data_IF_288218821837
#
_entry.id   IF_288218821837
#
_cell.length_a   1.000
_cell.length_b   1.000
_cell.length_c   1.000
_cell.angle_alpha   90.00
_cell.angle_beta   90.00
_cell.angle_gamma   90.00
#
_symmetry.space_group_name_H-M   'P 1'
#
loop_
_entity.id
_entity.type
_entity.pdbx_description
1 polymer ?
#
# COMPACT_ATOMS: atom_id res chain seq x y z
N UNK A 1 -14.56 48.35 17.11
CA UNK A 1 -14.50 46.73 17.13
C UNK A 1 -14.42 46.26 15.42
N UNK A 2 -13.65 46.43 14.84
CA UNK A 2 -14.01 45.58 13.85
C UNK A 2 -12.94 44.26 13.29
N UNK A 3 -13.16 43.46 13.13
CA UNK A 3 -12.60 41.83 13.49
C UNK A 3 -12.10 41.55 12.39
N UNK A 4 -10.22 40.75 12.41
CA UNK A 4 -9.46 40.26 11.47
C UNK A 4 -10.35 39.03 10.76
N UNK A 5 -10.01 38.82 9.29
CA UNK A 5 -10.19 37.78 8.94
C UNK A 5 -9.11 36.61 9.16
N UNK A 6 -9.03 36.08 10.29
CA UNK A 6 -7.82 34.66 10.07
C UNK A 6 -8.98 33.63 10.46
N UNK A 7 -8.69 32.94 9.07
CA UNK A 7 -9.64 31.52 9.33
C UNK A 7 -9.66 30.90 7.95
N UNK A 8 -8.72 30.16 7.74
CA UNK A 8 -8.75 28.86 7.10
C UNK A 8 -7.43 27.67 6.83
N UNK A 9 -6.46 27.19 7.37
CA UNK A 9 -5.96 26.37 7.10
C UNK A 9 -5.70 25.34 8.18
N UNK A 10 -6.70 24.71 8.63
CA UNK A 10 -7.25 23.61 9.38
C UNK A 10 -7.80 22.37 8.80
N UNK A 11 -8.37 22.18 7.58
CA UNK A 11 -9.31 21.59 6.98
C UNK A 11 -8.92 20.55 5.95
N UNK A 12 -7.25 19.99 5.77
CA UNK A 12 -6.76 19.16 4.79
C UNK A 12 -5.51 18.21 5.42
N UNK A 13 -6.29 18.12 6.73
CA UNK A 13 -5.31 17.54 7.60
C UNK A 13 -5.74 15.97 8.40
N UNK A 14 -6.91 16.06 8.24
CA UNK A 14 -7.79 14.66 8.60
C UNK A 14 -8.43 13.83 7.71
N UNK A 15 -8.11 13.82 6.58
CA UNK A 15 -8.50 13.05 6.07
C UNK A 15 -7.63 11.93 5.31
N UNK A 16 -6.34 11.90 5.81
CA UNK A 16 -5.32 11.07 5.30
C UNK A 16 -4.85 10.09 6.57
N UNK A 17 -5.40 10.54 7.78
CA UNK A 17 -5.28 9.54 9.31
C UNK A 17 -6.07 8.28 8.99
N UNK A 18 -7.49 8.37 8.28
CA UNK A 18 -7.95 7.41 9.12
C UNK A 18 -7.59 5.98 7.59
N UNK A 19 -7.16 6.00 6.84
CA UNK A 19 -6.92 5.58 5.86
C UNK A 19 -5.41 4.45 5.75
N UNK A 20 -4.37 5.33 6.66
CA UNK A 20 -3.49 4.37 7.26
C UNK A 20 -3.29 4.21 8.45
N UNK A 21 -4.54 3.91 9.50
CA UNK A 21 -4.90 3.19 10.87
C UNK A 21 -5.86 2.19 10.45
N UNK A 22 -6.07 1.95 9.45
CA UNK A 22 -6.89 0.42 9.12
C UNK A 22 -5.35 -0.04 8.50
N UNK A 23 -4.53 0.05 7.93
CA UNK A 23 -2.84 -0.90 7.26
C UNK A 23 -2.79 -1.49 8.38
N UNK A 24 -2.55 -0.36 9.40
CA UNK A 24 -1.59 -0.79 10.66
C UNK A 24 -2.34 -2.35 11.62
N UNK A 25 -3.99 -1.99 11.43
CA UNK A 25 -4.90 -2.83 12.19
C UNK A 25 -4.27 -4.38 11.81
N UNK A 26 -4.30 -4.65 10.08
CA UNK A 26 -4.04 -5.77 9.48
C UNK A 26 -2.93 -6.60 9.59
N UNK A 27 -1.68 -5.46 9.51
CA UNK A 27 -0.76 -5.89 9.58
C UNK A 27 -0.27 -6.56 11.16
N UNK A 28 -1.00 -5.99 11.78
CA UNK A 28 -1.09 -6.78 13.63
C UNK A 28 -1.48 -7.83 14.05
N UNK A 29 -2.68 -8.61 13.26
CA UNK A 29 -3.18 -9.53 13.51
C UNK A 29 -2.63 -10.65 12.67
N UNK A 30 -1.58 -10.67 12.14
CA UNK A 30 -0.85 -11.64 10.70
C UNK A 30 0.43 -11.88 12.01
N UNK A 31 0.81 -11.54 13.43
CA UNK A 31 2.09 -11.64 14.18
C UNK A 31 1.60 -12.29 15.01
N UNK A 32 0.57 -12.94 15.38
CA UNK A 32 0.41 -13.54 16.37
C UNK A 32 -0.18 -15.26 15.79
N UNK A 33 0.02 -15.84 14.43
CA UNK A 33 -0.29 -17.00 13.98
C UNK A 33 1.32 -17.78 13.71
N UNK A 34 2.32 -17.58 14.65
CA UNK A 34 3.47 -18.47 14.45
C UNK A 34 3.86 -19.61 15.10
N UNK A 35 3.95 -21.25 14.45
CA UNK A 35 3.71 -22.26 14.94
C UNK A 35 5.24 -22.05 15.58
N UNK A 36 5.88 -22.10 17.11
CA UNK A 36 7.16 -22.25 17.65
C UNK A 36 8.07 -22.52 16.94
N UNK A 37 8.84 -22.57 16.42
CA UNK A 37 10.09 -23.12 16.69
C UNK A 37 11.35 -22.61 17.29
N UNK A 38 10.96 -23.40 18.86
CA UNK A 38 11.83 -23.67 19.74
C UNK A 38 13.26 -24.32 19.13
N UNK A 39 14.53 -24.00 19.42
CA UNK A 39 15.57 -24.51 19.60
C UNK A 39 16.82 -23.65 18.93
N UNK A 40 17.51 -23.42 20.09
CA UNK A 40 18.74 -22.75 20.24
C UNK A 40 19.95 -21.81 19.40
N UNK A 41 19.96 -20.85 19.80
CA UNK A 41 21.84 -20.87 19.37
C UNK A 41 22.13 -20.60 17.86
N UNK A 42 21.54 -20.02 17.18
CA UNK A 42 22.10 -19.75 15.78
C UNK A 42 22.27 -17.94 15.39
N UNK A 43 23.20 -17.07 15.97
CA UNK A 43 23.16 -15.60 15.06
C UNK A 43 23.79 -15.98 14.05
N UNK A 44 22.79 -16.06 12.67
CA UNK A 44 22.81 -16.55 11.48
C UNK A 44 21.88 -14.91 10.53
N UNK A 45 22.52 -13.67 10.70
CA UNK A 45 22.28 -12.77 10.03
C UNK A 45 21.01 -13.19 8.78
N UNK A 46 19.83 -13.95 8.25
CA UNK A 46 19.29 -13.79 8.16
C UNK A 46 17.65 -12.69 8.57
N UNK A 47 18.35 -11.51 7.44
CA UNK A 47 17.44 -10.46 7.75
C UNK A 47 16.37 -11.36 6.38
N UNK A 48 15.32 -11.14 6.69
CA UNK A 48 14.27 -11.41 5.71
C UNK A 48 13.95 -9.86 5.24
N UNK A 49 14.75 -9.86 3.63
CA UNK A 49 14.12 -8.41 3.09
C UNK A 49 13.15 -7.92 2.89
N UNK A 50 13.51 -6.44 3.31
CA UNK A 50 12.10 -5.62 3.34
C UNK A 50 11.88 -5.37 1.76
N UNK A 51 10.74 -5.07 1.90
CA UNK A 51 10.20 -4.41 0.60
C UNK A 51 9.00 -3.36 0.71
N UNK A 52 9.07 -2.35 0.33
CA UNK A 52 8.09 -0.89 0.46
C UNK A 52 7.60 -1.31 -0.80
N UNK A 53 5.99 -1.00 -0.66
CA UNK A 53 4.81 -1.50 -1.78
C UNK A 53 4.34 0.38 -2.22
N UNK A 54 4.73 0.82 -3.10
CA UNK A 54 4.26 1.89 -3.69
C UNK A 54 3.04 1.40 -4.20
N UNK A 55 2.33 2.49 -4.19
CA UNK A 55 0.90 2.67 -4.86
C UNK A 55 1.07 3.65 -6.03
N UNK A 56 -0.01 3.55 -7.09
CA UNK A 56 -0.12 4.40 -8.23
C UNK A 56 -1.51 4.60 -8.70
N UNK A 57 -2.00 5.76 -8.10
CA UNK A 57 -3.56 5.83 -8.98
C UNK A 57 -3.52 7.09 -10.00
N UNK A 58 -4.36 7.18 -10.89
CA UNK A 58 -4.27 8.35 -11.12
C UNK A 58 -3.38 9.27 -11.97
N UNK A 59 -1.90 8.79 -11.61
CA UNK A 59 -0.28 9.39 -12.31
C UNK A 59 -0.04 9.39 -10.69
N UNK A 60 -0.66 9.93 -9.39
CA UNK A 60 -0.31 10.18 -8.28
C UNK A 60 0.82 8.72 -8.02
N UNK A 61 1.27 9.14 -7.20
CA UNK A 61 2.18 7.99 -6.43
C UNK A 61 2.57 8.23 -4.93
N UNK A 62 2.01 6.92 -4.18
CA UNK A 62 1.65 7.38 -2.92
C UNK A 62 2.88 6.28 -2.08
N UNK A 63 3.47 6.55 -1.36
CA UNK A 63 5.03 5.82 -1.18
C UNK A 63 4.69 5.34 -0.04
N UNK A 64 5.08 3.88 0.03
CA UNK A 64 5.11 3.25 1.16
C UNK A 64 6.33 3.30 2.07
N UNK A 65 6.21 3.73 3.76
CA UNK A 65 7.70 4.42 4.05
C UNK A 65 8.00 3.51 5.42
N UNK A 66 6.93 2.00 5.47
CA UNK A 66 7.52 0.97 6.71
C UNK A 66 7.87 0.16 6.39
N UNK A 67 7.17 -0.24 4.83
CA UNK A 67 7.75 -1.92 4.41
C UNK A 67 7.15 -2.81 5.33
N UNK A 68 7.80 -3.68 4.74
CA UNK A 68 7.65 -5.61 5.18
C UNK A 68 8.53 -6.43 4.95
N UNK A 69 8.91 -6.97 5.96
CA UNK A 69 9.81 -8.53 5.34
C UNK A 69 9.11 -9.38 5.34
N UNK A 70 9.59 -10.05 4.22
CA UNK A 70 9.08 -11.43 3.39
C UNK A 70 10.05 -11.55 2.78
N UNK A 71 9.82 -12.91 2.14
CA UNK A 71 10.19 -14.26 0.88
C UNK A 71 9.69 -13.18 -0.32
N UNK A 72 10.78 -13.71 -1.63
CA UNK A 72 9.92 -12.85 -2.53
C UNK A 72 8.91 -13.18 -3.10
N UNK A 73 8.60 -14.45 -3.56
CA UNK A 73 7.40 -14.97 -3.28
C UNK A 73 6.08 -14.79 -2.60
N UNK A 74 6.35 -14.27 -1.20
CA UNK A 74 5.33 -13.96 -0.62
C UNK A 74 4.92 -12.04 -0.70
N UNK A 75 6.43 -11.38 -1.17
CA UNK A 75 6.00 -10.48 -1.46
C UNK A 75 5.39 -10.31 -2.88
N UNK A 76 5.21 -10.89 -4.74
CA UNK A 76 4.89 -11.01 -4.96
C UNK A 76 3.10 -11.26 -5.20
N UNK A 77 2.86 -12.24 -4.04
CA UNK A 77 1.45 -12.63 -3.84
C UNK A 77 0.72 -10.92 -3.16
N UNK A 78 1.38 -10.76 -2.02
CA UNK A 78 0.76 -9.67 -1.66
C UNK A 78 0.97 -8.14 -2.51
N UNK A 79 2.04 -8.32 -3.41
CA UNK A 79 1.56 -6.85 -4.24
C UNK A 79 -0.02 -6.85 -5.19
N UNK A 80 0.01 -8.29 -5.41
CA UNK A 80 -1.30 -8.86 -6.36
C UNK A 80 -2.51 -8.56 -5.38
N UNK A 81 -2.21 -8.75 -4.35
CA UNK A 81 -4.17 -8.97 -2.97
C UNK A 81 -3.96 -7.62 -2.78
N UNK A 82 -2.98 -6.64 -2.89
CA UNK A 82 -3.23 -5.06 -2.37
C UNK A 82 -4.57 -4.57 -3.94
N UNK A 83 -4.11 -4.63 -5.07
CA UNK A 83 -4.90 -4.25 -5.97
C UNK A 83 -6.45 -4.14 -6.09
N UNK A 84 -7.29 -5.43 -6.02
CA UNK A 84 -8.22 -5.51 -5.88
C UNK A 84 -8.77 -4.59 -4.06
N UNK A 85 -7.97 -4.46 -3.50
CA UNK A 85 -8.53 -4.01 -2.05
C UNK A 85 -8.47 -2.00 -2.44
N UNK A 86 -7.37 -1.71 -3.43
CA UNK A 86 -7.66 -0.18 -4.01
C UNK A 86 -8.84 0.00 -4.80
N UNK A 87 -9.07 -0.82 -6.09
CA UNK A 87 -10.12 -0.70 -6.67
C UNK A 87 -11.24 -0.79 -6.23
N UNK A 88 -11.65 -0.79 -4.81
CA UNK A 88 -13.14 -1.00 -4.05
C UNK A 88 -12.36 0.75 -3.37
N UNK A 89 -11.59 0.74 -3.44
CA UNK A 89 -11.56 2.07 -2.23
C UNK A 89 -11.93 3.80 -3.18
N UNK A 90 -11.44 3.80 -4.03
CA UNK A 90 -11.25 4.45 -5.40
C UNK A 90 -12.63 4.40 -6.59
N UNK A 91 -13.09 5.71 -6.19
CA UNK A 91 -14.29 6.13 -7.58
C UNK A 91 -13.72 5.82 -8.93
N UNK A 92 -14.13 4.80 -9.54
CA UNK A 92 -14.02 4.34 -11.32
C UNK A 92 -14.52 5.16 -11.85
N UNK A 93 -13.79 6.29 -12.33
CA UNK A 93 -14.72 7.65 -13.22
C UNK A 93 -14.41 7.65 -14.77
N UNK A 94 -13.19 6.92 -14.81
CA UNK A 94 -13.27 6.31 -16.29
C UNK A 94 -13.53 4.85 -17.04
N UNK A 95 -13.63 4.93 -17.64
CA UNK A 95 -14.25 3.54 -19.17
C UNK A 95 -12.67 2.97 -18.99
N UNK A 96 -11.83 3.30 -18.40
CA UNK A 96 -10.36 2.52 -18.14
C UNK A 96 -9.50 3.34 -17.33
N UNK A 97 -9.65 2.61 -16.07
CA UNK A 97 -9.13 2.77 -14.73
C UNK A 97 -8.05 1.86 -14.83
N UNK A 98 -6.97 2.57 -14.09
CA UNK A 98 -5.15 1.58 -13.63
C UNK A 98 -5.36 1.81 -12.66
N UNK A 99 -4.88 0.75 -11.67
CA UNK A 99 -4.32 0.79 -10.41
C UNK A 99 -3.09 -0.05 -10.51
N UNK A 100 -1.75 0.87 -10.46
CA UNK A 100 -0.79 -0.11 -9.58
C UNK A 100 0.16 -0.12 -8.51
N UNK A 101 0.49 -0.78 -8.12
CA UNK A 101 1.76 -1.37 -7.29
C UNK A 101 3.26 -1.41 -7.47
N UNK A 102 4.11 -0.74 -6.99
CA UNK A 102 5.38 -0.88 -7.71
C UNK A 102 6.39 -1.31 -6.29
N UNK A 103 7.01 -2.33 -6.66
CA UNK A 103 7.70 -2.43 -5.02
C UNK A 103 9.29 -2.42 -5.41
N UNK A 104 9.15 -1.73 -4.03
CA UNK A 104 11.41 -1.63 -3.71
C UNK A 104 11.91 -2.44 -2.91
N UNK A 105 13.30 -2.36 -3.13
CA UNK A 105 14.05 -3.08 -2.25
C UNK A 105 14.48 -2.07 -1.40
N UNK A 106 15.31 -2.33 -0.15
CA UNK A 106 16.20 -1.52 0.76
C UNK A 106 16.43 -0.19 0.26
N UNK A 107 17.21 -0.71 -0.74
CA UNK A 107 18.30 0.56 -1.60
C UNK A 107 17.47 1.54 -2.70
N UNK A 108 15.96 0.60 -2.45
CA UNK A 108 15.15 2.08 -3.12
C UNK A 108 15.00 1.57 -4.36
N UNK A 109 15.84 0.33 -4.77
CA UNK A 109 15.33 0.23 -6.35
C UNK A 109 13.96 -0.54 -6.61
N UNK A 110 13.30 -0.55 -8.03
CA UNK A 110 12.24 -1.17 -7.83
C UNK A 110 12.55 -2.45 -8.47
N UNK A 111 11.88 -3.43 -7.90
CA UNK A 111 12.25 -4.74 -8.09
C UNK A 111 11.11 -5.55 -8.72
N UNK A 112 9.67 -4.99 -8.21
CA UNK A 112 8.38 -5.80 -8.73
C UNK A 112 7.61 -4.85 -9.38
N UNK A 113 6.69 -5.10 -10.49
CA UNK A 113 5.35 -4.18 -10.32
C UNK A 113 4.44 -5.36 -10.86
N UNK A 114 3.28 -4.83 -10.47
CA UNK A 114 1.82 -5.41 -11.36
C UNK A 114 0.95 -4.12 -11.00
N UNK A 115 -0.08 -4.35 -12.06
CA UNK A 115 -1.26 -3.75 -12.88
C UNK A 115 -2.36 -4.02 -12.34
N UNK A 116 -3.50 -3.53 -12.44
CA UNK A 116 -5.14 -4.25 -12.28
C UNK A 116 -5.88 -2.79 -13.13
N UNK A 117 -6.28 -3.30 -14.49
CA UNK A 117 -6.79 -2.66 -15.20
C UNK A 117 -7.96 -2.47 -15.25
N UNK A 118 -9.11 -2.19 -15.34
CA UNK A 118 -10.79 -2.31 -15.63
C UNK A 118 -10.99 -1.21 -16.65
N UNK A 119 -11.62 -2.18 -17.32
CA UNK A 119 -12.05 -1.28 -18.44
C UNK A 119 -13.46 -1.86 -18.90
N UNK A 120 -14.04 -0.29 -19.23
CA UNK A 120 -15.92 -0.55 -19.57
C UNK A 120 -15.83 0.64 -20.73
N UNK A 121 -16.90 -0.42 -21.32
CA UNK A 121 -17.13 -0.12 -22.85
C UNK A 121 -18.73 -0.23 -23.06
N UNK A 122 -19.44 0.64 -23.48
CA UNK A 122 -20.65 0.66 -23.91
C UNK A 122 -20.48 -0.28 -25.07
N UNK A 123 -21.66 -1.50 -25.48
CA UNK A 123 -21.68 -2.10 -26.32
C UNK A 123 -23.18 -1.38 -27.05
N UNK A 124 -23.79 -0.50 -27.10
CA UNK A 124 -24.89 0.37 -27.70
C UNK A 124 -24.63 1.12 -29.04
N UNK A 125 -24.21 0.51 -29.85
CA UNK A 125 -23.93 1.69 -31.34
C UNK A 125 -25.23 0.91 -32.21
#
# INVERSE_FOLDING_TARGET
MTVCPERNRGVLALEEEIIWQWARTLTLSRKLNRPGTNLGDASWGWSMPRYFFDTIENGQIIPDDQGLEMSLPEMREEAKRVLPELAVEHPLLADRNEFVVRVRDESGRDVYEVSLILAAKLLLT
#
